data_IF_914341037764
#
_entry.id   IF_914341037764
#
_cell.length_a   1.000
_cell.length_b   1.000
_cell.length_c   1.000
_cell.angle_alpha   90.00
_cell.angle_beta   90.00
_cell.angle_gamma   90.00
#
_symmetry.space_group_name_H-M   'P 1'
#
loop_
_entity.id
_entity.type
_entity.pdbx_description
1 polymer ?
#
# COMPACT_ATOMS: atom_id res chain seq x y z
N UNK A 1 -6.52 23.36 5.42
CA UNK A 1 -7.65 22.75 4.55
C UNK A 1 -8.02 21.44 4.43
N UNK A 2 -9.23 21.38 4.94
CA UNK A 2 -9.98 19.66 4.63
C UNK A 2 -10.11 19.29 3.90
N UNK A 3 -9.11 18.54 2.95
CA UNK A 3 -9.47 17.97 1.89
C UNK A 3 -10.27 16.76 2.14
N UNK A 4 -11.69 17.53 1.14
CA UNK A 4 -12.81 17.22 0.98
C UNK A 4 -13.06 15.62 1.00
N UNK A 5 -11.33 14.59 0.01
CA UNK A 5 -11.48 13.10 -0.39
C UNK A 5 -11.35 12.84 1.41
N UNK A 6 -9.87 13.08 2.06
CA UNK A 6 -10.00 12.33 2.93
C UNK A 6 -11.08 11.88 4.13
N UNK A 7 -11.71 13.66 4.73
CA UNK A 7 -12.90 13.12 5.15
C UNK A 7 -14.15 12.42 4.61
N UNK A 8 -14.02 12.32 3.11
CA UNK A 8 -15.13 11.42 2.91
C UNK A 8 -14.33 9.66 3.24
N UNK A 9 -13.13 9.75 2.88
CA UNK A 9 -12.99 8.41 3.02
C UNK A 9 -12.32 7.67 4.09
N UNK A 10 -12.63 8.65 5.52
CA UNK A 10 -12.76 8.28 7.19
C UNK A 10 -14.12 7.86 7.17
N UNK A 11 -15.25 8.90 6.53
CA UNK A 11 -16.67 8.57 7.07
C UNK A 11 -16.91 7.82 6.81
N UNK A 12 -16.61 6.97 5.46
CA UNK A 12 -16.93 5.76 4.88
C UNK A 12 -16.05 4.29 4.96
N UNK A 13 -15.34 4.44 5.69
CA UNK A 13 -14.23 3.28 6.58
C UNK A 13 -15.14 3.30 8.14
N UNK A 14 -14.98 4.62 8.39
CA UNK A 14 -16.25 5.02 9.87
C UNK A 14 -17.37 4.18 9.75
N UNK A 15 -18.43 4.47 8.64
CA UNK A 15 -19.72 3.83 8.70
C UNK A 15 -19.68 2.18 8.27
N UNK A 16 -18.70 1.76 7.59
CA UNK A 16 -18.55 0.29 7.16
C UNK A 16 -17.91 -0.73 7.99
N UNK A 17 -16.86 0.03 9.49
CA UNK A 17 -16.25 -0.71 10.29
C UNK A 17 -16.61 -2.28 10.85
N UNK A 18 -17.55 -1.65 11.45
CA UNK A 18 -18.17 -2.89 12.15
C UNK A 18 -18.67 -3.98 11.12
N UNK A 19 -19.58 -3.36 10.34
CA UNK A 19 -20.28 -4.88 9.28
C UNK A 19 -19.30 -5.25 8.46
N UNK A 20 -18.23 -5.08 8.43
CA UNK A 20 -16.75 -5.30 7.67
C UNK A 20 -15.50 -5.82 8.02
N UNK A 21 -15.36 -5.50 9.60
CA UNK A 21 -14.41 -5.98 10.85
C UNK A 21 -13.48 -5.18 9.81
N UNK A 22 -13.56 -3.86 10.20
CA UNK A 22 -12.11 -3.02 9.21
C UNK A 22 -11.51 -2.55 10.29
N UNK A 23 -11.35 -2.29 11.25
CA UNK A 23 -11.14 -1.59 12.34
C UNK A 23 -11.92 -1.44 13.89
N UNK A 24 -11.20 -1.18 14.84
CA UNK A 24 -11.83 -1.06 16.01
C UNK A 24 -11.62 0.61 16.45
N UNK A 25 -10.99 1.41 15.40
CA UNK A 25 -11.02 2.97 16.05
C UNK A 25 -12.69 2.98 15.65
N UNK A 26 -13.12 4.58 15.88
CA UNK A 26 -14.10 4.94 16.43
C UNK A 26 -13.75 6.37 16.05
N UNK A 27 -12.92 7.29 16.26
CA UNK A 27 -12.89 8.65 16.18
C UNK A 27 -12.24 8.75 15.18
N UNK A 28 -12.37 10.14 14.35
CA UNK A 28 -12.07 10.46 13.37
C UNK A 28 -10.48 10.62 12.66
N UNK A 29 -9.66 11.70 13.91
CA UNK A 29 -8.43 11.86 14.51
C UNK A 29 -7.54 11.00 14.62
N UNK A 30 -7.99 9.88 15.71
CA UNK A 30 -7.75 9.02 16.11
C UNK A 30 -6.87 7.84 14.44
N UNK A 31 -7.95 7.65 13.44
CA UNK A 31 -8.00 7.46 12.40
C UNK A 31 -7.20 7.87 11.52
N UNK A 32 -7.20 8.90 11.77
CA UNK A 32 -6.31 9.92 10.40
C UNK A 32 -4.70 9.64 11.30
N UNK A 33 -4.40 9.89 12.25
CA UNK A 33 -3.39 9.54 13.06
C UNK A 33 -2.93 8.29 12.52
N UNK A 34 -3.36 7.38 13.31
CA UNK A 34 -2.86 5.89 12.83
C UNK A 34 -2.89 5.29 11.31
N UNK A 35 -3.58 5.55 10.87
CA UNK A 35 -3.61 4.97 9.61
C UNK A 35 -3.85 6.44 8.21
N UNK A 36 -3.89 7.08 8.03
CA UNK A 36 -3.98 8.17 7.10
C UNK A 36 -2.44 8.99 7.10
N UNK A 37 -1.91 9.50 8.38
CA UNK A 37 -0.41 9.97 8.14
C UNK A 37 0.51 9.15 7.85
N UNK A 38 0.68 8.36 8.41
CA UNK A 38 1.75 7.22 8.14
C UNK A 38 1.60 6.56 7.02
N UNK A 39 0.46 6.57 6.22
CA UNK A 39 0.55 6.04 5.08
C UNK A 39 1.05 7.34 3.81
N UNK A 40 0.63 8.54 4.12
CA UNK A 40 1.20 9.95 3.63
C UNK A 40 2.47 9.83 3.84
N UNK A 41 3.71 9.19 4.72
CA UNK A 41 5.04 9.60 4.93
C UNK A 41 5.66 8.46 3.78
N UNK A 42 5.16 7.68 3.20
CA UNK A 42 5.63 6.42 1.92
C UNK A 42 5.71 7.80 0.75
N UNK A 43 5.38 8.69 0.39
CA UNK A 43 5.31 9.80 -0.33
C UNK A 43 7.12 10.23 -0.74
N UNK A 44 7.64 10.18 0.11
CA UNK A 44 9.04 10.62 0.46
C UNK A 44 9.61 9.37 -0.59
N UNK A 45 9.40 8.23 -0.94
CA UNK A 45 10.42 7.35 -1.96
C UNK A 45 9.38 6.75 -2.67
N UNK A 46 8.30 7.45 -3.09
CA UNK A 46 7.31 7.11 -4.17
C UNK A 46 7.32 8.05 -5.13
N UNK A 47 7.52 7.79 -6.89
CA UNK A 47 7.48 8.86 -7.53
C UNK A 47 6.21 9.61 -7.46
N UNK A 48 6.29 10.93 -8.44
CA UNK A 48 5.87 11.71 -8.72
C UNK A 48 4.18 10.73 -9.08
N UNK A 49 4.33 9.77 -10.18
CA UNK A 49 3.46 9.48 -11.05
C UNK A 49 3.93 7.32 -11.20
N UNK A 50 2.73 6.72 -11.51
CA UNK A 50 3.25 5.65 -11.56
C UNK A 50 1.48 4.53 -11.21
N UNK A 51 2.06 3.36 -11.34
CA UNK A 51 0.95 2.31 -11.16
C UNK A 51 1.30 1.88 -9.35
N UNK A 52 0.49 2.41 -8.78
CA UNK A 52 0.88 1.59 -7.17
C UNK A 52 -0.12 0.56 -6.66
N UNK A 53 0.92 -0.44 -6.74
CA UNK A 53 0.14 -1.89 -6.41
C UNK A 53 0.24 -1.89 -4.31
N UNK A 54 -1.26 -2.34 -4.18
CA UNK A 54 -1.14 -2.39 -2.74
C UNK A 54 -1.93 -3.95 -2.11
N UNK A 55 -0.78 -4.30 -2.18
CA UNK A 55 -1.10 -6.15 -1.76
C UNK A 55 -1.65 -6.05 -0.42
N UNK A 56 -2.59 -6.82 -0.42
CA UNK A 56 -3.87 -6.83 0.59
C UNK A 56 -4.46 -5.94 1.10
N UNK A 57 -4.57 -4.78 0.30
CA UNK A 57 -5.11 -3.26 1.05
C UNK A 57 -6.30 -3.21 1.84
N UNK A 58 -7.17 -4.39 1.97
CA UNK A 58 -8.28 -4.26 2.60
C UNK A 58 -9.15 -3.17 2.86
N UNK A 59 -8.76 -2.06 4.33
CA UNK A 59 -9.70 -0.74 4.10
C UNK A 59 -8.88 0.61 3.23
N UNK A 60 -8.06 -0.20 2.10
CA UNK A 60 -7.27 0.62 1.18
C UNK A 60 -6.23 1.61 1.82
N UNK A 61 -5.45 0.59 2.93
CA UNK A 61 -4.50 1.27 3.93
C UNK A 61 -3.03 0.47 3.05
N UNK A 62 -1.98 0.91 2.51
CA UNK A 62 -1.74 2.27 2.91
C UNK A 62 -2.10 3.01 1.14
N UNK A 63 -3.00 2.16 0.40
CA UNK A 63 -2.80 2.84 -1.17
C UNK A 63 -3.80 3.42 -1.70
N UNK A 64 -5.17 3.55 -0.76
CA UNK A 64 -6.05 5.03 -0.88
C UNK A 64 -5.43 5.76 -0.28
N UNK A 65 -4.90 6.45 0.89
CA UNK A 65 -4.43 7.71 1.30
C UNK A 65 -3.44 8.17 0.18
N UNK A 66 -2.83 7.00 -0.30
CA UNK A 66 -1.44 7.41 -1.49
C UNK A 66 -2.28 8.13 -2.90
N UNK A 67 -3.13 7.35 -3.42
CA UNK A 67 -4.25 8.01 -4.22
C UNK A 67 -4.68 9.02 -4.35
N UNK A 68 -5.61 9.60 -3.38
CA UNK A 68 -6.08 10.55 -2.50
C UNK A 68 -4.68 12.02 -2.65
N UNK A 69 -3.58 11.39 -2.20
CA UNK A 69 -2.70 12.37 -1.98
C UNK A 69 -1.65 13.17 -3.52
N UNK A 70 -1.78 12.24 -4.38
CA UNK A 70 -0.65 12.24 -5.63
C UNK A 70 -1.75 12.15 -6.32
N UNK A 71 -1.90 12.82 -7.23
CA UNK A 71 -2.93 12.37 -8.52
C UNK A 71 -2.29 11.77 -9.77
N UNK A 72 -0.88 12.03 -9.58
CA UNK A 72 -0.13 11.01 -10.79
C UNK A 72 -0.39 9.88 -10.46
N UNK A 73 -0.72 9.17 -9.47
CA UNK A 73 -0.46 7.67 -9.04
C UNK A 73 -1.65 6.77 -9.25
N UNK A 74 -1.75 6.23 -9.91
CA UNK A 74 -3.43 5.16 -10.30
C UNK A 74 -2.64 3.68 -9.62
N UNK A 75 -4.10 3.53 -8.82
CA UNK A 75 -4.07 2.75 -7.66
C UNK A 75 -4.20 1.08 -8.16
N UNK A 76 -3.56 0.21 -8.12
CA UNK A 76 -4.02 -1.29 -8.17
C UNK A 76 -3.90 -2.06 -6.57
N UNK A 77 -5.27 -2.03 -6.19
CA UNK A 77 -5.69 -2.30 -4.83
C UNK A 77 -6.21 -4.02 -4.96
N UNK A 78 -5.35 -5.29 -4.39
CA UNK A 78 -5.58 -6.07 -4.68
C UNK A 78 -5.93 -6.61 -3.31
N UNK A 79 -7.36 -7.44 -3.26
CA UNK A 79 -7.75 -8.38 -1.67
C UNK A 79 -8.47 -9.13 -2.30
N UNK A 80 -7.74 -10.02 -0.96
CA UNK A 80 -8.71 -11.69 -1.62
C UNK A 80 -10.27 -11.58 -0.94
N UNK A 81 -10.59 -11.31 0.02
CA UNK A 81 -11.31 -11.31 0.62
C UNK A 81 -12.39 -10.15 -0.20
N UNK A 82 -13.65 -11.21 -0.73
CA UNK A 82 -14.77 -10.45 -1.34
C UNK A 82 -15.10 -8.97 -0.63
N UNK A 83 -15.87 -9.11 0.37
CA UNK A 83 -16.40 -7.69 0.68
C UNK A 83 -15.75 -6.64 0.85
N UNK A 84 -14.21 -7.02 1.13
CA UNK A 84 -13.27 -5.52 1.45
C UNK A 84 -13.14 -5.01 0.09
N UNK A 85 -13.09 -6.29 -1.17
CA UNK A 85 -12.73 -5.77 -2.75
C UNK A 85 -14.22 -4.94 -3.02
N UNK A 86 -15.07 -5.91 -2.45
CA UNK A 86 -16.70 -4.25 -2.93
C UNK A 86 -16.38 -3.06 -2.00
N UNK A 87 -15.99 -3.40 -0.82
CA UNK A 87 -15.75 -2.13 -0.54
C UNK A 87 -14.76 -1.45 -0.75
N UNK A 88 -13.49 -1.84 -1.39
CA UNK A 88 -12.73 -0.56 -1.85
C UNK A 88 -13.09 -0.26 -3.12
N UNK A 89 -14.41 -1.01 -4.35
CA UNK A 89 -14.72 -0.66 -5.45
C UNK A 89 -16.01 0.41 -5.19
N UNK A 90 -16.04 0.26 -3.47
CA UNK A 90 -17.32 1.61 -3.25
C UNK A 90 -16.42 2.94 -2.90
N UNK A 91 -15.09 2.50 -2.55
CA UNK A 91 -14.65 3.56 -1.67
C UNK A 91 -13.91 4.53 -3.27
N UNK A 92 -13.60 3.36 -4.26
CA UNK A 92 -13.10 3.91 -5.64
C UNK A 92 -14.13 5.19 -6.07
N UNK A 93 -15.14 4.03 -6.41
CA UNK A 93 -16.62 4.99 -6.92
C UNK A 93 -16.93 6.02 -6.21
N UNK A 94 -17.03 6.03 -5.22
CA UNK A 94 -17.35 7.38 -3.98
C UNK A 94 -16.64 8.40 -3.78
N UNK A 95 -15.21 8.23 -4.07
CA UNK A 95 -14.17 9.06 -3.69
C UNK A 95 -13.77 9.87 -5.49
N UNK A 96 -14.12 8.97 -6.35
CA UNK A 96 -13.99 9.08 -7.56
C UNK A 96 -12.44 8.91 -7.68
N UNK A 97 -11.62 7.97 -7.78
CA UNK A 97 -10.32 7.34 -7.10
C UNK A 97 -9.43 6.93 -8.79
N UNK A 98 -8.67 7.65 -9.17
CA UNK A 98 -7.98 6.86 -10.06
C UNK A 98 -7.39 5.74 -9.94
N UNK A 99 -8.71 4.63 -9.81
CA UNK A 99 -7.62 2.91 -9.22
C UNK A 99 -8.35 2.12 -9.70
N UNK A 100 -8.11 0.68 -9.58
CA UNK A 100 -8.66 -0.62 -9.75
C UNK A 100 -8.45 -1.55 -8.71
N UNK A 101 -9.59 -2.19 -9.28
CA UNK A 101 -9.91 -3.32 -7.83
C UNK A 101 -9.72 -4.85 -8.23
N UNK A 102 -8.84 -5.86 -7.69
CA UNK A 102 -8.66 -6.71 -7.93
C UNK A 102 -9.07 -7.70 -6.44
N UNK A 103 -10.29 -8.65 -6.75
CA UNK A 103 -10.83 -9.67 -5.80
C UNK A 103 -10.31 -10.74 -5.99
N UNK A 104 -8.83 -10.73 -5.78
CA UNK A 104 -8.18 -11.97 -6.21
C UNK A 104 -6.81 -12.62 -5.33
N UNK A 105 -6.53 -13.06 -4.86
CA UNK A 105 -4.94 -13.44 -4.42
C UNK A 105 -4.00 -12.89 -5.43
N UNK A 106 -3.26 -12.22 -4.80
CA UNK A 106 -2.39 -11.57 -5.78
C UNK A 106 -1.29 -12.37 -6.88
N UNK A 107 -1.33 -13.58 -6.45
CA UNK A 107 -0.16 -14.27 -6.71
C UNK A 107 -1.42 -15.28 -8.03
N UNK A 108 -2.27 -14.77 -7.96
CA UNK A 108 -3.10 -15.62 -8.83
C UNK A 108 -3.58 -14.93 -10.09
N UNK A 109 -2.80 -13.77 -10.35
CA UNK A 109 -2.93 -12.49 -11.42
C UNK A 109 -1.38 -12.71 -12.12
N UNK A 110 -1.71 -12.59 -13.15
CA UNK A 110 -1.08 -12.14 -14.51
C UNK A 110 0.37 -11.01 -13.69
N UNK A 111 0.94 -11.19 -14.39
CA UNK A 111 2.28 -9.75 -13.71
C UNK A 111 1.35 -8.65 -14.31
N UNK A 112 1.28 -7.34 -13.48
CA UNK A 112 0.45 -6.14 -13.44
C UNK A 112 1.19 -4.81 -13.70
N UNK A 113 2.61 -5.34 -14.14
CA UNK A 113 3.93 -4.36 -14.39
C UNK A 113 3.83 -2.74 -13.67
N UNK A 114 3.84 -3.05 -12.29
CA UNK A 114 3.83 -1.34 -11.49
C UNK A 114 4.88 -1.38 -11.47
N UNK A 115 4.69 0.12 -11.26
CA UNK A 115 6.18 1.12 -10.89
C UNK A 115 6.51 0.63 -9.12
N UNK A 116 5.42 0.65 -8.47
CA UNK A 116 5.22 0.78 -7.01
C UNK A 116 4.69 -0.16 -6.70
N UNK A 117 5.16 -0.43 -5.14
CA UNK A 117 4.63 -2.01 -4.72
C UNK A 117 4.49 -1.45 -2.92
N UNK A 118 3.44 -1.56 -2.65
CA UNK A 118 3.21 -1.27 -1.00
C UNK A 118 2.39 -2.19 -0.37
N UNK A 119 2.63 -2.64 1.26
CA UNK A 119 1.27 -3.23 2.01
C UNK A 119 1.78 -2.98 3.06
N UNK A 120 0.79 -2.92 4.19
CA UNK A 120 0.35 -3.05 5.25
C UNK A 120 0.17 -4.12 5.94
N UNK A 121 0.67 -4.50 7.11
CA UNK A 121 0.14 -5.47 7.98
C UNK A 121 0.75 -7.38 7.53
N UNK A 122 1.55 -6.86 6.59
CA UNK A 122 1.91 -8.61 6.27
C UNK A 122 2.89 -8.73 7.17
N UNK A 123 3.05 -10.38 7.53
CA UNK A 123 4.04 -10.17 8.77
C UNK A 123 5.27 -10.71 7.95
N UNK A 124 5.69 -11.20 6.78
CA UNK A 124 6.68 -11.73 6.65
C UNK A 124 7.27 -10.81 5.54
N UNK A 125 8.19 -10.43 5.43
CA UNK A 125 8.80 -8.88 4.49
C UNK A 125 9.43 -10.07 3.36
N UNK A 126 10.12 -10.90 2.98
CA UNK A 126 10.67 -11.94 2.41
C UNK A 126 9.37 -12.54 1.15
N UNK A 127 8.21 -12.91 2.12
CA UNK A 127 6.95 -13.29 1.08
C UNK A 127 6.67 -12.11 0.77
N UNK A 128 6.43 -11.43 0.83
CA UNK A 128 6.16 -9.80 0.36
C UNK A 128 6.70 -9.68 -0.51
N UNK A 129 7.96 -9.10 -0.55
CA UNK A 129 8.72 -9.11 -1.69
C UNK A 129 8.95 -10.23 -2.85
N UNK A 130 8.39 -11.27 -2.46
CA UNK A 130 8.78 -12.39 -3.58
C UNK A 130 6.62 -11.91 -4.48
N UNK A 131 6.04 -11.95 -3.61
CA UNK A 131 4.66 -10.86 -4.46
C UNK A 131 5.03 -9.88 -5.31
N UNK A 132 5.93 -8.90 -4.75
CA UNK A 132 6.24 -8.02 -5.70
C UNK A 132 6.97 -8.06 -6.57
N UNK A 133 7.67 -9.06 -6.37
CA UNK A 133 8.66 -9.19 -8.23
C UNK A 133 7.87 -9.54 -9.14
N UNK A 134 6.61 -10.31 -9.06
CA UNK A 134 5.53 -11.12 -9.93
C UNK A 134 5.21 -9.78 -10.75
N UNK A 135 5.08 -8.88 -9.85
CA UNK A 135 4.49 -7.28 -10.94
C UNK A 135 5.19 -6.02 -10.86
N UNK A 136 6.05 -6.32 -10.28
CA UNK A 136 7.17 -5.26 -10.72
C UNK A 136 7.32 -5.36 -12.32
N UNK A 137 7.70 -3.78 -12.61
CA UNK A 137 8.69 -3.74 -13.83
C UNK A 137 9.95 -3.47 -13.16
N UNK A 138 10.60 -3.64 -14.38
CA UNK A 138 12.54 -3.42 -14.14
C UNK A 138 12.63 -2.20 -13.35
N UNK A 139 12.31 -0.64 -12.90
CA UNK A 139 12.48 -0.19 -12.51
C UNK A 139 11.36 0.23 -11.05
N UNK A 140 11.01 -0.81 -10.70
CA UNK A 140 9.90 -0.73 -9.48
C UNK A 140 10.68 -0.07 -8.43
N UNK A 141 9.87 0.08 -7.10
CA UNK A 141 10.45 0.25 -5.95
C UNK A 141 9.17 -0.20 -5.02
N UNK A 142 9.95 -0.93 -3.38
CA UNK A 142 8.65 -1.50 -2.98
C UNK A 142 9.33 -0.60 -1.54
N UNK A 143 8.07 0.22 -0.93
CA UNK A 143 7.57 1.01 0.10
C UNK A 143 7.42 -0.07 1.04
N UNK A 144 7.66 -0.50 2.13
CA UNK A 144 7.36 -1.40 3.27
C UNK A 144 7.50 -0.91 4.18
N UNK A 145 6.24 -0.22 5.26
CA UNK A 145 6.35 -0.40 6.66
C UNK A 145 6.58 -1.57 7.23
N UNK A 146 7.61 -1.72 8.28
CA UNK A 146 7.75 -2.70 9.02
C UNK A 146 8.33 -2.84 10.61
N UNK A 147 7.80 -3.44 11.59
CA UNK A 147 8.68 -3.67 12.61
C UNK A 147 9.87 -3.32 12.93
N UNK A 148 9.93 -2.48 13.75
CA UNK A 148 11.64 -1.17 14.49
C UNK A 148 12.54 -2.89 14.37
N UNK A 149 11.93 -3.99 15.36
CA UNK A 149 12.56 -4.99 15.49
C UNK A 149 13.03 -6.07 14.34
N UNK A 150 12.18 -5.42 13.21
CA UNK A 150 12.63 -6.96 12.28
C UNK A 150 14.21 -6.26 11.57
N UNK A 151 15.03 -7.58 10.82
CA UNK A 151 15.86 -6.97 10.53
C UNK A 151 15.94 -7.20 8.86
N UNK A 152 16.39 -6.25 8.49
CA UNK A 152 16.74 -6.04 6.86
C UNK A 152 16.75 -7.38 5.92
N UNK A 153 15.47 -7.98 5.07
CA UNK A 153 15.71 -8.95 4.48
C UNK A 153 16.74 -8.36 3.49
N UNK A 154 16.94 -9.70 2.67
CA UNK A 154 18.28 -9.97 1.73
C UNK A 154 17.69 -10.70 0.40
N UNK A 155 17.01 -10.27 -0.87
CA UNK A 155 16.66 -10.85 -1.76
C UNK A 155 17.93 -10.78 -2.95
N UNK A 156 18.00 -11.29 -3.83
CA UNK A 156 18.74 -11.34 -5.18
C UNK A 156 18.29 -10.25 -5.98
N UNK A 157 16.75 -10.35 -6.12
CA UNK A 157 16.13 -9.45 -6.92
C UNK A 157 15.64 -7.97 -6.31
N UNK A 158 16.03 -7.64 -5.36
CA UNK A 158 15.64 -6.24 -4.36
C UNK A 158 16.49 -5.99 -3.75
N UNK A 159 17.37 -4.92 -3.70
CA UNK A 159 18.12 -4.48 -3.53
C UNK A 159 17.53 -3.27 -2.25
N UNK A 160 18.12 -3.39 -0.96
CA UNK A 160 17.16 -2.19 0.14
C UNK A 160 18.11 -0.71 -0.07
N UNK A 161 17.57 0.41 -0.97
CA UNK A 161 18.18 1.77 -1.09
C UNK A 161 18.32 2.63 -0.08
N UNK A 162 17.35 2.75 0.73
CA UNK A 162 16.85 3.25 2.15
C UNK A 162 16.21 2.86 2.75
N UNK A 163 16.12 2.97 4.50
CA UNK A 163 15.51 2.68 5.60
C UNK A 163 15.52 4.31 6.60
N UNK A 164 14.34 4.22 7.13
CA UNK A 164 14.24 5.44 7.76
C UNK A 164 13.15 5.11 8.97
N UNK A 165 13.57 4.87 10.27
CA UNK A 165 12.91 5.18 11.41
C UNK A 165 11.62 6.64 11.29
N UNK A 166 10.33 6.67 11.34
CA UNK A 166 9.48 7.61 11.36
C UNK A 166 8.36 7.80 12.21
N UNK A 167 8.58 8.74 12.91
CA UNK A 167 7.68 9.22 13.86
C UNK A 167 6.46 10.00 13.25
N UNK A 168 4.93 9.15 13.64
CA UNK A 168 4.24 9.91 13.06
C UNK A 168 3.09 9.93 14.11
N UNK A 169 3.10 10.99 14.63
CA UNK A 169 2.18 11.38 16.11
C UNK A 169 1.94 10.23 17.27
N UNK A 170 3.51 10.39 17.80
CA UNK A 170 3.50 8.59 18.31
C UNK A 170 3.43 7.11 17.61
N UNK A 171 3.05 6.90 16.17
CA UNK A 171 3.33 5.95 15.55
C UNK A 171 4.24 5.41 15.23
N UNK A 172 5.76 5.10 15.92
CA UNK A 172 6.80 4.98 15.57
C UNK A 172 6.92 3.72 13.95
N UNK A 173 7.08 3.93 13.16
CA UNK A 173 7.67 2.63 12.42
C UNK A 173 8.80 2.49 11.12
N UNK A 174 9.79 1.36 11.12
CA UNK A 174 10.43 1.68 10.40
C UNK A 174 10.45 1.14 8.84
N UNK A 175 10.39 2.57 7.62
CA UNK A 175 9.73 2.36 6.67
C UNK A 175 11.55 2.06 5.43
N UNK A 176 10.99 0.53 5.09
CA UNK A 176 12.39 0.45 4.14
C UNK A 176 12.06 0.71 2.89
N UNK A 177 12.98 0.80 1.67
CA UNK A 177 12.65 1.14 0.44
C UNK A 177 13.50 0.10 -0.02
N UNK A 178 12.96 -0.70 -1.38
CA UNK A 178 13.46 -1.64 -2.12
C UNK A 178 13.83 -1.01 -3.60
N UNK A 179 14.49 -1.03 -4.06
CA UNK A 179 14.94 -1.01 -5.68
C UNK A 179 14.71 -2.58 -6.28
N UNK A 180 13.62 -2.90 -7.56
CA UNK A 180 13.76 -3.96 -8.59
C UNK A 180 14.86 -4.04 -8.63
N UNK A 181 16.00 -5.27 -9.13
CA UNK A 181 16.88 -5.07 -9.72
C UNK A 181 16.72 -6.85 -10.54
N UNK A 182 16.09 -6.66 -11.43
CA UNK A 182 15.33 -8.02 -11.75
C UNK A 182 17.40 -9.04 -11.90
N UNK A 183 17.00 -9.71 -11.66
CA UNK A 183 18.93 -10.75 -12.19
C UNK A 183 18.72 -10.94 -13.83
N UNK A 184 19.78 -10.48 -14.18
CA UNK A 184 19.58 -10.44 -15.69
C UNK A 184 19.63 -11.47 -16.10
N UNK A 185 18.39 -12.40 -16.39
CA UNK A 185 18.32 -13.66 -17.16
C UNK A 185 19.35 -13.99 -18.19
N UNK A 186 20.07 -14.87 -17.10
CA UNK A 186 20.86 -15.97 -17.73
C UNK A 186 20.11 -16.78 -18.69
N UNK A 187 19.59 -16.56 -19.33
CA UNK A 187 18.51 -16.92 -20.58
C UNK A 187 20.05 -17.15 -22.06
N UNK A 188 20.00 -18.71 -21.86
CA UNK A 188 20.26 -19.13 -23.15
C UNK A 188 22.03 -19.04 -23.65
#
# INVERSE_FOLDING_TARGET
MSDTRFDGYVREVLKFRKALNLTSIKDEAEFKQKFILPSLELLNWIPQEGRVLDIGSGMGIPGVPLVIAREGLHGVLVERRKKRAEFLRHLVRTLKLDAEVHDVDVNAVASLKVDICVARAVADERLLLKMCSRHANDSAVAVLPVPLSSEQVEMDDWSCVDQKEVDVHGTVQLIRCYRYCPEVSRET
#
